data_IF_710762290080
#
_entry.id   IF_710762290080
#
_cell.length_a   1.000
_cell.length_b   1.000
_cell.length_c   1.000
_cell.angle_alpha   90.00
_cell.angle_beta   90.00
_cell.angle_gamma   90.00
#
_symmetry.space_group_name_H-M   'P 1'
#
loop_
_entity.id
_entity.type
_entity.pdbx_description
1 polymer ?
#
# COMPACT_ATOMS: atom_id res chain seq x y z
N UNK A 1 -0.91 12.26 13.73
CA UNK A 1 -1.21 11.45 12.99
C UNK A 1 -1.83 11.71 11.77
N UNK A 2 -1.66 10.90 10.67
CA UNK A 2 -1.42 11.06 9.10
C UNK A 2 -2.33 12.28 8.68
N UNK A 3 -3.25 11.99 8.71
CA UNK A 3 -4.18 13.30 8.19
C UNK A 3 -3.51 14.73 8.16
N UNK A 4 -3.08 14.83 9.70
CA UNK A 4 -2.39 16.62 9.29
C UNK A 4 -1.24 16.57 8.65
N UNK A 5 -0.60 15.69 8.41
CA UNK A 5 0.58 16.04 7.59
C UNK A 5 -0.17 15.91 5.99
N UNK A 6 -0.97 14.74 5.79
CA UNK A 6 -1.55 14.39 4.20
C UNK A 6 -2.79 14.25 4.18
N UNK A 7 -3.97 15.10 4.41
CA UNK A 7 -5.09 15.67 4.23
C UNK A 7 -5.86 14.91 3.10
N UNK A 8 -5.16 14.85 2.07
CA UNK A 8 -5.91 13.56 0.53
C UNK A 8 -5.75 11.86 1.15
N UNK A 9 -4.49 11.80 1.93
CA UNK A 9 -4.75 10.28 2.51
C UNK A 9 -5.74 9.72 2.86
N UNK A 10 -6.65 8.67 1.71
CA UNK A 10 -7.70 7.43 2.48
C UNK A 10 -7.03 6.32 3.14
N UNK A 11 -7.65 5.99 4.01
CA UNK A 11 -7.56 5.02 4.31
C UNK A 11 -8.81 3.58 4.06
N UNK A 12 -7.89 2.52 3.64
CA UNK A 12 -8.82 1.13 2.72
C UNK A 12 -9.60 1.59 1.82
N UNK A 13 -8.93 2.34 0.61
CA UNK A 13 -9.26 3.01 -0.50
C UNK A 13 -9.26 1.83 -1.54
N UNK A 14 -10.42 1.69 -2.34
CA UNK A 14 -10.74 0.42 -3.65
C UNK A 14 -10.14 1.32 -4.39
N UNK A 15 -9.17 0.63 -4.77
CA UNK A 15 -8.34 1.45 -6.09
C UNK A 15 -9.05 1.03 -7.64
N UNK A 16 -10.11 0.03 -7.63
CA UNK A 16 -10.88 -0.38 -8.94
C UNK A 16 -12.10 -0.72 -8.66
N UNK A 17 -13.02 -0.31 -9.11
CA UNK A 17 -14.44 -0.77 -8.97
C UNK A 17 -14.63 -2.13 -9.05
N UNK A 18 -14.39 -2.33 -9.76
CA UNK A 18 -14.71 -4.39 -10.27
C UNK A 18 -14.27 -5.10 -9.24
N UNK A 19 -13.00 -4.82 -9.01
CA UNK A 19 -12.52 -5.81 -7.72
C UNK A 19 -12.71 -5.06 -6.34
N UNK A 20 -12.36 -6.28 -5.12
CA UNK A 20 -13.00 -6.21 -3.91
C UNK A 20 -11.61 -5.78 -2.88
N UNK A 21 -10.43 -5.61 -3.70
CA UNK A 21 -9.42 -5.64 -2.13
C UNK A 21 -9.16 -3.78 -2.32
N UNK A 22 -8.38 -3.52 -1.00
CA UNK A 22 -8.31 -2.72 -0.58
C UNK A 22 -6.72 -2.17 -0.22
N UNK A 23 -6.61 -1.07 -0.64
CA UNK A 23 -5.10 -0.21 -0.77
C UNK A 23 -5.65 0.17 1.12
N UNK A 24 -4.29 -0.08 2.29
CA UNK A 24 -4.31 0.13 3.23
C UNK A 24 -4.25 1.87 3.76
N UNK A 25 -3.80 2.38 2.90
CA UNK A 25 -3.14 3.71 2.66
C UNK A 25 -3.55 4.27 1.45
N UNK A 26 -4.02 5.10 0.50
CA UNK A 26 -4.30 5.83 -1.01
C UNK A 26 -3.85 7.09 -0.60
N UNK A 27 -3.21 7.22 -2.00
CA UNK A 27 -2.94 8.63 -2.09
C UNK A 27 -3.65 8.83 -3.78
N UNK A 28 -4.43 8.91 -3.87
CA UNK A 28 -5.42 8.84 -5.45
C UNK A 28 -4.59 9.48 -6.22
N UNK A 29 -4.77 10.97 -5.90
CA UNK A 29 -4.63 12.21 -6.56
C UNK A 29 -2.87 11.54 -7.57
N UNK A 30 -2.26 11.05 -6.72
CA UNK A 30 -0.84 10.33 -6.95
C UNK A 30 -0.94 8.67 -7.78
N UNK A 31 -1.79 8.22 -7.60
CA UNK A 31 -1.81 6.49 -7.75
C UNK A 31 -0.70 5.81 -6.86
N UNK A 32 -0.25 6.63 -5.77
CA UNK A 32 0.34 5.87 -4.89
C UNK A 32 -0.57 5.00 -3.09
N UNK A 33 0.01 3.51 -3.00
CA UNK A 33 -0.56 3.18 -2.31
C UNK A 33 0.43 2.63 -1.28
N UNK A 34 0.25 2.65 0.35
CA UNK A 34 1.06 2.17 1.34
C UNK A 34 0.02 0.91 1.79
N UNK A 35 1.12 -0.64 1.37
CA UNK A 35 0.11 -1.65 2.59
C UNK A 35 1.30 -2.17 3.86
N UNK A 36 0.67 -2.35 4.76
CA UNK A 36 0.77 -2.93 5.80
C UNK A 36 1.00 -4.37 5.84
N UNK A 37 2.37 -4.98 5.72
CA UNK A 37 2.38 -6.24 5.41
C UNK A 37 2.65 -7.08 6.91
N UNK A 38 1.19 -7.07 7.44
CA UNK A 38 1.02 -8.15 7.97
C UNK A 38 0.85 -9.38 8.47
N UNK A 39 2.64 -9.89 9.58
CA UNK A 39 2.93 -11.21 9.31
C UNK A 39 1.62 -12.46 9.64
N UNK A 40 0.62 -11.91 10.22
CA UNK A 40 -0.29 -12.64 10.95
C UNK A 40 -1.42 -13.69 10.03
N UNK A 41 -1.33 -13.36 8.93
CA UNK A 41 -2.62 -14.46 8.07
C UNK A 41 -2.47 -14.24 6.47
N UNK A 42 -0.98 -13.99 5.75
CA UNK A 42 -1.24 -14.04 4.24
C UNK A 42 -0.36 -15.47 3.60
N UNK A 43 0.21 -16.34 4.60
CA UNK A 43 1.16 -16.98 4.01
C UNK A 43 1.25 -18.53 3.92
N UNK A 44 0.53 -18.91 4.51
CA UNK A 44 0.75 -20.36 4.22
C UNK A 44 -0.12 -21.41 3.61
N UNK A 45 -0.42 -20.95 2.43
CA UNK A 45 -0.95 -21.59 1.15
C UNK A 45 -0.65 -20.76 0.10
N UNK A 46 0.14 -21.70 -1.32
CA UNK A 46 0.26 -21.06 -2.43
C UNK A 46 -1.24 -20.32 -3.50
N UNK A 47 -2.16 -20.64 -2.80
CA UNK A 47 -3.28 -19.77 -3.56
C UNK A 47 -3.43 -18.41 -3.46
N UNK A 48 -2.49 -18.41 -2.27
CA UNK A 48 -2.79 -17.28 -1.26
C UNK A 48 -1.47 -16.00 -1.40
N UNK A 49 -0.36 -16.61 -2.37
CA UNK A 49 0.56 -16.29 -2.80
C UNK A 49 -0.02 -15.70 -4.36
N UNK A 50 -0.78 -16.38 -5.20
CA UNK A 50 -0.94 -16.38 -5.94
C UNK A 50 -2.31 -15.21 -6.48
N UNK A 51 -2.72 -15.21 -5.66
CA UNK A 51 -3.84 -13.95 -5.35
C UNK A 51 -3.04 -12.61 -5.14
N UNK A 52 -2.19 -12.27 -4.15
CA UNK A 52 -1.35 -11.38 -3.95
C UNK A 52 -0.32 -11.12 -5.00
N UNK A 53 -0.03 -11.57 -5.88
CA UNK A 53 0.81 -11.57 -7.37
C UNK A 53 -0.72 -10.77 -8.37
N UNK A 54 -1.52 -11.61 -8.35
CA UNK A 54 -2.64 -11.04 -9.67
C UNK A 54 -3.02 -9.71 -8.89
N UNK A 55 -3.09 -9.14 -8.06
CA UNK A 55 -3.81 -8.01 -6.97
C UNK A 55 -2.46 -6.97 -7.71
N UNK A 56 -1.34 -7.48 -7.23
CA UNK A 56 -0.14 -6.46 -7.42
C UNK A 56 -0.14 -5.95 -8.90
N UNK A 57 -0.27 -7.38 -9.81
CA UNK A 57 -0.20 -6.81 -11.44
C UNK A 57 -1.54 -6.11 -11.72
N UNK A 58 -1.98 -6.27 -11.01
CA UNK A 58 -3.59 -5.24 -11.63
C UNK A 58 -3.50 -4.09 -10.86
N UNK A 59 -3.01 -3.65 -9.85
CA UNK A 59 -2.76 -2.53 -9.54
C UNK A 59 -1.34 -1.85 -10.84
N UNK A 60 -0.41 -2.39 -10.45
CA UNK A 60 0.51 -1.91 -11.17
C UNK A 60 -0.22 -1.91 -13.04
N UNK A 61 -0.68 -2.32 -13.32
CA UNK A 61 -1.44 -1.84 -14.44
C UNK A 61 -2.23 -1.00 -15.13
N UNK A 62 -3.15 -0.70 -13.84
CA UNK A 62 -3.75 0.17 -13.66
C UNK A 62 -2.62 2.09 -13.25
N UNK A 63 -1.47 1.74 -13.31
CA UNK A 63 -0.56 2.97 -12.61
C UNK A 63 -0.62 3.06 -11.68
N UNK A 64 -0.74 2.01 -10.33
CA UNK A 64 -0.61 1.98 -9.25
C UNK A 64 0.59 1.95 -8.74
N UNK A 65 1.33 2.85 -8.12
CA UNK A 65 2.89 2.23 -6.95
C UNK A 65 2.22 1.91 -5.58
N UNK A 66 2.87 0.99 -5.45
CA UNK A 66 2.74 0.47 -3.92
C UNK A 66 3.87 -0.26 -2.96
N UNK A 67 3.68 0.75 -2.24
CA UNK A 67 5.25 0.57 -1.28
C UNK A 67 4.86 -0.55 0.15
N UNK A 68 5.41 -1.27 0.13
CA UNK A 68 4.44 -2.66 1.20
C UNK A 68 5.99 -2.55 2.22
N UNK A 69 5.60 -2.39 3.71
CA UNK A 69 6.20 -1.91 4.86
C UNK A 69 6.11 -3.58 5.61
N UNK A 70 7.02 -3.94 6.56
CA UNK A 70 6.24 -5.00 7.89
C UNK A 70 5.99 -4.33 8.63
N UNK A 71 5.88 -4.82 9.85
CA UNK A 71 5.62 -4.29 11.39
C UNK A 71 6.56 -4.39 11.83
N UNK A 72 7.49 -4.86 11.34
CA UNK A 72 9.55 -4.75 11.31
C UNK A 72 10.43 -3.64 10.64
N UNK A 73 9.62 -2.91 10.17
CA UNK A 73 10.11 -2.07 9.07
C UNK A 73 9.70 -0.57 9.86
N UNK A 74 8.40 -0.77 10.07
CA UNK A 74 7.43 0.39 10.89
C UNK A 74 8.21 0.63 12.15
N UNK A 75 8.57 -0.31 12.69
CA UNK A 75 9.39 -0.04 14.15
C UNK A 75 10.22 -0.15 14.23
N UNK A 76 11.44 -0.45 12.90
CA UNK A 76 12.81 -0.03 13.17
C UNK A 76 12.99 1.31 12.44
N UNK A 77 12.28 2.42 11.44
CA UNK A 77 12.72 3.10 11.17
C UNK A 77 11.43 3.55 10.40
N UNK A 78 10.41 4.36 11.43
CA UNK A 78 9.41 5.34 10.78
C UNK A 78 9.92 6.51 10.21
N UNK A 79 10.83 7.38 10.37
CA UNK A 79 11.58 8.49 9.25
C UNK A 79 11.52 8.14 7.88
N UNK A 80 12.18 6.84 7.91
CA UNK A 80 13.20 6.62 6.47
C UNK A 80 11.18 6.03 5.57
N UNK A 81 10.54 5.30 6.47
CA UNK A 81 9.20 5.52 5.50
C UNK A 81 8.53 6.10 5.33
N UNK A 82 8.54 7.97 5.78
CA UNK A 82 7.91 9.05 5.57
C UNK A 82 8.79 9.40 4.16
N UNK A 83 10.16 9.22 4.45
CA UNK A 83 11.19 9.82 3.36
C UNK A 83 10.88 9.51 2.26
N UNK A 84 10.25 7.48 2.24
CA UNK A 84 10.24 7.15 0.75
C UNK A 84 8.77 7.28 0.33
N UNK A 85 7.76 7.73 1.31
CA UNK A 85 6.36 8.11 0.73
C UNK A 85 6.68 9.38 0.09
N UNK A 86 7.39 10.43 0.73
CA UNK A 86 7.63 11.97 0.22
C UNK A 86 8.15 11.91 -1.01
N UNK A 87 9.54 11.03 -1.56
CA UNK A 87 9.87 10.99 -2.30
C UNK A 87 8.46 10.13 -3.48
N UNK A 88 8.03 9.18 -3.10
CA UNK A 88 6.99 8.70 -4.02
C UNK A 88 6.03 9.56 -4.39
N UNK A 89 5.48 10.86 -3.62
CA UNK A 89 4.67 11.96 -3.91
C UNK A 89 5.14 12.89 -4.91
N UNK A 90 6.19 12.90 -4.78
CA UNK A 90 6.98 13.97 -5.62
C UNK A 90 7.59 13.60 -7.42
N UNK A 91 7.30 12.08 -7.53
CA UNK A 91 6.97 11.71 -8.69
C UNK A 91 6.05 11.88 -9.99
#
# INVERSE_FOLDING_TARGET
>A
MIYRRWPNARREYKPLANRKFLIDIAFPSHLLGIEADGWQYHGKFLRDHQSDRERRNLLVLNGWRILHYTAKDIRKDMDKIIEQIEQALQM
#
